data_IF_396475358128
#
_entry.id   IF_396475358128
#
_cell.length_a   1.000
_cell.length_b   1.000
_cell.length_c   1.000
_cell.angle_alpha   90.00
_cell.angle_beta   90.00
_cell.angle_gamma   90.00
#
_symmetry.space_group_name_H-M   'P 1'
#
loop_
_entity.id
_entity.type
_entity.pdbx_description
1 polymer ?
#
# COMPACT_ATOMS: atom_id res chain seq x y z
N UNK A 1 5.69 -7.49 12.69
CA UNK A 1 3.98 -7.73 12.20
C UNK A 1 2.94 -6.66 12.86
N UNK A 2 4.10 -5.69 13.35
CA UNK A 2 3.23 -4.46 14.12
C UNK A 2 2.61 -3.43 13.20
N UNK A 3 3.01 -3.50 11.68
CA UNK A 3 2.82 -2.37 10.83
C UNK A 3 1.38 -2.04 10.74
N UNK A 4 0.65 -2.81 10.20
CA UNK A 4 -0.43 -3.22 9.83
C UNK A 4 -1.76 -2.28 10.86
N UNK A 5 -1.20 -2.34 12.55
CA UNK A 5 -1.86 -1.97 13.32
C UNK A 5 -1.23 -0.77 13.46
N UNK A 6 -0.51 0.03 13.36
CA UNK A 6 0.29 1.05 13.32
C UNK A 6 -0.24 2.43 12.43
N UNK A 7 -0.07 1.70 11.35
CA UNK A 7 -1.09 2.21 10.09
C UNK A 7 -2.18 2.78 10.30
N UNK A 8 -3.24 1.25 11.07
CA UNK A 8 -4.75 1.95 11.31
C UNK A 8 -4.59 3.03 11.90
N UNK A 9 -4.15 3.35 13.06
CA UNK A 9 -3.89 4.21 14.74
C UNK A 9 -3.38 5.46 13.85
N UNK A 10 -2.38 5.30 12.84
CA UNK A 10 -1.53 6.68 12.48
C UNK A 10 -2.93 7.29 11.98
N UNK A 11 -3.75 6.60 10.41
CA UNK A 11 -4.47 7.18 9.80
C UNK A 11 -6.06 7.44 10.84
N UNK A 12 -5.96 6.84 12.17
CA UNK A 12 -6.84 7.69 12.88
C UNK A 12 -6.41 8.81 13.47
N UNK A 13 -5.71 9.25 13.32
CA UNK A 13 -4.96 10.30 13.68
C UNK A 13 -4.08 10.55 15.18
N UNK A 14 -4.11 9.02 15.84
CA UNK A 14 -3.92 8.07 16.80
C UNK A 14 -2.19 8.39 16.96
N UNK A 15 -1.51 7.96 18.49
CA UNK A 15 -0.50 7.72 18.58
C UNK A 15 -0.10 6.34 18.82
N UNK A 16 0.54 6.10 17.53
CA UNK A 16 0.94 4.41 17.21
C UNK A 16 1.71 3.39 18.09
N UNK A 17 2.64 4.19 18.46
CA UNK A 17 3.66 3.77 19.54
C UNK A 17 2.44 3.31 20.92
N UNK A 18 2.08 4.33 21.22
CA UNK A 18 1.11 4.28 22.67
C UNK A 18 0.40 2.91 22.60
N UNK A 19 -0.72 3.24 21.43
CA UNK A 19 -1.93 1.99 21.53
C UNK A 19 -1.21 0.34 21.46
N UNK A 20 0.23 0.21 20.32
CA UNK A 20 0.50 -0.46 20.11
C UNK A 20 1.52 -1.21 21.27
N UNK A 21 1.77 -0.39 22.55
CA UNK A 21 2.43 -1.07 23.51
C UNK A 21 1.30 -1.43 24.37
N UNK A 22 0.33 -0.99 24.30
CA UNK A 22 -1.00 -1.43 25.16
C UNK A 22 -1.45 -2.32 24.92
N UNK A 23 -1.81 -2.57 23.00
CA UNK A 23 -2.10 -4.17 22.77
C UNK A 23 -1.05 -5.47 22.84
N UNK A 24 -0.03 -4.63 23.19
CA UNK A 24 0.84 -6.06 22.89
C UNK A 24 1.22 -6.32 24.42
N UNK A 25 0.48 -5.57 25.39
CA UNK A 25 0.57 -6.16 26.45
C UNK A 25 -0.74 -6.97 27.27
N UNK A 26 -1.66 -6.88 26.32
CA UNK A 26 -3.38 -7.50 26.22
C UNK A 26 -2.52 -9.73 26.08
N UNK A 27 -3.29 -10.18 25.64
CA UNK A 27 -3.83 -11.66 25.29
C UNK A 27 -5.10 -11.64 24.62
N UNK A 28 -4.89 -13.12 23.71
CA UNK A 28 -5.97 -13.05 23.11
C UNK A 28 -6.22 -12.46 21.87
N UNK A 29 -7.78 -12.30 21.74
CA UNK A 29 -8.33 -10.91 20.79
C UNK A 29 -8.18 -9.57 21.47
N UNK A 30 -7.22 -9.43 22.64
CA UNK A 30 -7.88 -7.97 22.88
C UNK A 30 -6.61 -7.21 21.66
N UNK A 31 -7.60 -6.20 21.60
CA UNK A 31 -7.42 -5.01 20.64
C UNK A 31 -7.59 -3.74 20.58
N UNK A 32 -7.30 -2.84 19.93
CA UNK A 32 -7.73 -1.35 19.61
C UNK A 32 -9.19 -1.12 18.53
N UNK A 33 -9.68 -1.03 18.78
CA UNK A 33 -11.07 -0.56 18.00
C UNK A 33 -10.69 1.14 17.49
N UNK A 34 -10.27 1.34 16.40
CA UNK A 34 -9.52 2.53 15.77
C UNK A 34 -10.84 3.80 15.23
N UNK A 35 -12.08 3.34 15.29
CA UNK A 35 -13.57 3.85 14.70
C UNK A 35 -14.08 4.78 16.30
N UNK A 36 -13.72 4.15 17.37
CA UNK A 36 -14.23 4.46 18.37
C UNK A 36 -13.44 4.41 19.94
N UNK A 37 -12.15 4.34 19.63
CA UNK A 37 -11.19 4.76 20.23
C UNK A 37 -10.91 3.80 21.97
N UNK A 38 -11.37 2.87 21.45
CA UNK A 38 -12.06 1.90 23.10
C UNK A 38 -11.18 0.51 22.54
N UNK A 39 -10.39 0.18 23.90
CA UNK A 39 -9.83 -1.10 24.13
C UNK A 39 -10.27 -2.09 24.59
N UNK A 40 -10.32 -3.35 24.10
CA UNK A 40 -10.98 -4.82 24.38
C UNK A 40 -11.41 -6.01 23.60
N UNK A 41 -12.01 -7.04 23.68
CA UNK A 41 -12.18 -8.28 23.02
C UNK A 41 -12.82 -7.46 21.34
N UNK A 42 -11.73 -8.16 20.67
CA UNK A 42 -11.86 -7.68 19.17
C UNK A 42 -13.20 -8.66 18.27
N UNK A 43 -13.03 -9.65 19.14
CA UNK A 43 -14.35 -10.22 18.59
C UNK A 43 -15.79 -10.30 19.11
N UNK A 44 -15.90 -10.17 20.62
CA UNK A 44 -17.21 -8.82 21.08
C UNK A 44 -17.01 -7.69 20.42
N UNK A 45 -16.61 -6.61 19.96
CA UNK A 45 -16.92 -5.89 19.38
C UNK A 45 -16.71 -6.05 17.50
N UNK A 46 -16.81 -7.08 17.48
CA UNK A 46 -17.43 -7.79 16.15
C UNK A 46 -16.34 -7.13 15.12
N UNK A 47 -15.59 -7.56 15.40
CA UNK A 47 -13.61 -6.54 14.47
C UNK A 47 -13.33 -8.17 14.24
N UNK A 48 -13.56 -8.90 13.09
CA UNK A 48 -12.92 -10.02 13.04
C UNK A 48 -12.40 -10.00 11.00
N UNK A 49 -11.05 -10.63 11.17
CA UNK A 49 -10.94 -10.73 9.98
C UNK A 49 -10.64 -12.36 9.65
N UNK A 50 -11.10 -12.82 8.58
CA UNK A 50 -11.01 -13.85 7.79
C UNK A 50 -9.52 -15.33 8.31
N UNK A 51 -9.19 -15.90 8.58
CA UNK A 51 -7.69 -16.65 8.48
C UNK A 51 -6.52 -16.49 7.53
N UNK A 52 -7.62 -16.71 6.38
CA UNK A 52 -7.27 -16.76 4.74
C UNK A 52 -6.70 -15.52 4.91
N UNK A 53 -7.55 -14.33 5.08
CA UNK A 53 -7.03 -13.18 4.66
C UNK A 53 -5.57 -12.84 4.91
N UNK A 54 -5.53 -12.82 6.45
CA UNK A 54 -4.33 -12.42 7.07
C UNK A 54 -3.07 -13.12 6.71
N UNK A 55 -3.28 -14.52 6.63
CA UNK A 55 -2.32 -15.61 6.20
C UNK A 55 -1.86 -15.36 4.72
N UNK A 56 -2.43 -15.08 3.82
CA UNK A 56 -2.55 -14.71 2.62
C UNK A 56 -1.46 -13.51 2.14
N UNK A 57 -2.23 -12.52 2.74
CA UNK A 57 -1.10 -11.28 2.77
C UNK A 57 -0.22 -11.39 3.20
N UNK A 58 0.45 -12.09 4.73
CA UNK A 58 1.60 -12.09 5.16
C UNK A 58 2.17 -13.07 4.34
N UNK A 59 1.62 -14.41 3.30
CA UNK A 59 2.54 -15.00 2.50
C UNK A 59 2.72 -14.22 1.31
N UNK A 60 1.79 -12.89 0.48
CA UNK A 60 2.52 -13.11 -0.72
C UNK A 60 3.65 -11.71 -0.33
N UNK A 61 3.49 -10.96 1.08
CA UNK A 61 4.45 -9.34 0.97
C UNK A 61 5.77 -10.48 1.87
N UNK A 62 5.82 -11.15 1.70
CA UNK A 62 7.01 -12.08 2.28
C UNK A 62 7.78 -12.36 0.98
N UNK A 63 6.89 -13.12 -0.34
CA UNK A 63 7.06 -13.97 -1.52
C UNK A 63 7.89 -12.62 -1.97
N UNK A 64 6.92 -11.48 -1.80
CA UNK A 64 8.00 -10.13 -3.22
C UNK A 64 8.87 -9.67 -2.24
N UNK A 65 9.05 -9.67 -1.17
CA UNK A 65 10.01 -8.74 -0.17
C UNK A 65 11.53 -9.96 -0.79
N UNK A 66 11.00 -11.32 -0.29
CA UNK A 66 12.16 -12.10 -0.90
C UNK A 66 12.63 -11.84 -2.08
N UNK A 67 11.35 -12.31 -3.37
CA UNK A 67 11.89 -11.46 -4.85
C UNK A 67 13.09 -10.55 -4.69
N UNK A 68 12.44 -9.00 -4.23
CA UNK A 68 12.84 -7.52 -3.97
C UNK A 68 14.39 -8.06 -3.30
N UNK A 69 14.92 -8.92 -2.46
CA UNK A 69 15.94 -8.62 -1.47
C UNK A 69 17.15 -9.32 -2.71
N UNK A 70 16.40 -10.17 -3.38
CA UNK A 70 17.41 -11.31 -4.20
C UNK A 70 17.72 -10.80 -5.30
N UNK A 71 17.13 -10.02 -5.85
CA UNK A 71 17.44 -9.11 -7.13
C UNK A 71 18.08 -8.13 -7.11
N UNK A 72 19.24 -8.95 -7.86
CA UNK A 72 20.77 -8.13 -7.89
C UNK A 72 20.72 -7.19 -9.14
N UNK A 73 19.53 -7.41 -10.15
CA UNK A 73 19.45 -6.47 -11.51
C UNK A 73 18.27 -6.63 -11.90
N UNK A 74 17.89 -5.14 -12.33
CA UNK A 74 16.45 -4.95 -13.36
C UNK A 74 17.25 -4.22 -14.79
N UNK A 75 16.74 -4.71 -15.63
CA UNK A 75 17.23 -4.33 -16.78
C UNK A 75 15.63 -3.61 -17.34
N UNK A 76 15.85 -2.78 -17.95
CA UNK A 76 14.85 -1.89 -18.70
C UNK A 76 15.10 -1.46 -19.96
N UNK A 77 14.04 -1.28 -20.56
CA UNK A 77 14.10 -0.72 -22.02
C UNK A 77 14.46 1.06 -22.24
N UNK A 78 14.85 0.99 -23.02
CA UNK A 78 15.63 2.64 -23.18
C UNK A 78 13.92 3.36 -23.49
N UNK A 79 13.87 4.37 -22.82
CA UNK A 79 12.57 5.09 -23.58
C UNK A 79 12.37 5.53 -25.05
N UNK A 80 11.61 5.24 -26.22
CA UNK A 80 11.49 5.55 -27.27
C UNK A 80 11.24 6.65 -27.45
N UNK A 81 11.50 7.65 -27.67
CA UNK A 81 10.84 8.87 -28.58
C UNK A 81 9.47 8.30 -30.13
N UNK A 82 8.26 8.07 -29.40
CA UNK A 82 7.49 7.79 -29.57
C UNK A 82 7.11 9.05 -30.73
N UNK A 83 6.87 9.24 -32.16
CA UNK A 83 6.45 10.28 -32.86
C UNK A 83 5.34 10.71 -31.95
N UNK A 84 4.95 12.10 -32.15
CA UNK A 84 3.63 12.40 -31.79
C UNK A 84 2.87 12.15 -33.36
N UNK A 85 1.81 11.60 -32.73
CA UNK A 85 0.76 11.88 -34.49
C UNK A 85 0.88 12.79 -34.90
N UNK A 86 1.07 12.59 -35.85
CA UNK A 86 1.15 13.80 -37.12
C UNK A 86 0.00 14.74 -36.89
N UNK A 87 0.12 15.30 -36.25
CA UNK A 87 -1.30 16.73 -36.34
C UNK A 87 -0.83 17.96 -37.70
N UNK A 88 -0.05 17.53 -39.13
CA UNK A 88 0.30 18.31 -40.02
C UNK A 88 -1.25 17.92 -40.84
N UNK A 89 -2.43 18.04 -40.23
CA UNK A 89 -3.72 18.74 -41.06
C UNK A 89 -4.48 19.51 -40.54
N UNK A 90 -3.97 20.71 -40.84
CA UNK A 90 -4.55 22.27 -40.80
C UNK A 90 -3.53 23.75 -40.95
N UNK A 91 -3.30 23.91 -42.15
CA UNK A 91 -3.66 25.36 -42.13
C UNK A 91 -2.89 26.40 -42.42
N UNK A 92 -2.69 27.02 -44.10
CA UNK A 92 -2.11 27.80 -44.22
C UNK A 92 -0.59 27.68 -44.84
N UNK A 93 -0.16 28.03 -46.14
CA UNK A 93 -0.87 29.22 -46.57
C UNK A 93 0.53 29.72 -47.13
N UNK A 94 0.83 30.39 -48.71
CA UNK A 94 1.70 31.15 -49.17
C UNK A 94 3.38 31.46 -49.79
N UNK A 95 3.69 30.96 -50.52
CA UNK A 95 4.89 31.94 -51.17
C UNK A 95 5.72 30.96 -51.01
N UNK A 96 6.27 30.02 -52.37
CA UNK A 96 6.65 31.23 -53.87
C UNK A 96 8.17 31.27 -53.83
N UNK A 97 8.72 30.26 -54.97
CA UNK A 97 9.95 30.35 -55.85
C UNK A 97 10.97 29.74 -55.84
N UNK A 98 11.00 28.73 -56.77
CA UNK A 98 12.67 28.35 -57.42
C UNK A 98 13.10 27.13 -56.05
#
# INVERSE_FOLDING_TARGET
>A
MEEPLRQIVANGGGEASVVLNNVANGEGNYGFNASTEVYGDMLEMGILDPTKVVRAALQHAASISGLMITTEAMITDIPQDVPAPDMGGMGGGMGGMM
#
